data_IF_251748378097
#
_entry.id   IF_251748378097
#
_cell.length_a   1.000
_cell.length_b   1.000
_cell.length_c   1.000
_cell.angle_alpha   90.00
_cell.angle_beta   90.00
_cell.angle_gamma   90.00
#
_symmetry.space_group_name_H-M   'P 1'
#
loop_
_entity.id
_entity.type
_entity.pdbx_description
1 polymer ?
#
# COMPACT_ATOMS: atom_id res chain seq x y z
N UNK A 1 9.08 -1.48 24.72
CA UNK A 1 7.61 -1.82 24.33
C UNK A 1 7.92 -1.37 22.55
N UNK A 2 7.66 -2.09 21.39
CA UNK A 2 7.61 -1.51 20.08
C UNK A 2 6.65 -0.65 19.95
N UNK A 3 6.56 0.40 19.41
CA UNK A 3 5.57 1.49 19.20
C UNK A 3 4.95 0.97 18.09
N UNK A 4 3.37 1.49 18.17
CA UNK A 4 2.51 0.98 16.86
C UNK A 4 2.97 1.59 15.88
N UNK A 5 3.95 0.80 14.95
CA UNK A 5 3.40 1.55 13.74
C UNK A 5 2.59 2.10 12.91
N UNK A 6 2.85 2.89 12.34
CA UNK A 6 1.85 3.49 11.40
C UNK A 6 2.17 2.78 10.62
N UNK A 7 1.26 2.95 9.09
CA UNK A 7 1.04 2.74 7.91
C UNK A 7 0.24 3.70 6.97
N UNK A 8 0.75 4.47 5.84
CA UNK A 8 0.13 5.35 4.88
C UNK A 8 -0.36 4.83 3.90
N UNK A 9 -1.68 4.75 3.37
CA UNK A 9 -2.13 4.01 2.04
C UNK A 9 -3.05 4.94 1.45
N UNK A 10 -2.83 4.77 0.57
CA UNK A 10 -3.86 5.46 -0.82
C UNK A 10 -4.92 4.21 -1.50
N UNK A 11 -5.94 4.64 -0.88
CA UNK A 11 -7.29 3.48 -0.76
C UNK A 11 -7.96 4.26 -1.92
N UNK A 12 -8.50 3.49 -3.01
CA UNK A 12 -9.33 4.01 -3.81
C UNK A 12 -10.58 4.18 -3.14
N UNK A 13 -10.74 5.33 -3.38
CA UNK A 13 -12.41 6.02 -2.89
C UNK A 13 -13.65 5.43 -4.08
N UNK A 14 -13.38 6.05 -5.42
CA UNK A 14 -14.54 5.65 -6.41
C UNK A 14 -13.54 4.96 -7.70
N UNK A 15 -14.34 4.37 -8.28
CA UNK A 15 -13.77 4.00 -9.71
C UNK A 15 -13.50 4.97 -10.48
N UNK A 16 -12.52 5.66 -11.16
CA UNK A 16 -12.10 6.54 -11.98
C UNK A 16 -13.25 6.27 -13.32
N UNK A 17 -14.00 7.25 -14.10
CA UNK A 17 -14.40 7.83 -15.00
C UNK A 17 -13.32 7.99 -15.96
N UNK A 18 -12.49 7.54 -16.88
CA UNK A 18 -11.32 7.79 -17.54
C UNK A 18 -10.24 8.14 -16.59
N UNK A 19 -9.59 9.42 -16.80
CA UNK A 19 -8.33 9.08 -16.12
C UNK A 19 -8.45 9.71 -14.83
N UNK A 20 -7.04 9.45 -13.46
CA UNK A 20 -7.56 9.90 -12.46
C UNK A 20 -7.62 10.85 -11.81
N UNK A 21 -9.03 11.45 -11.26
CA UNK A 21 -9.43 12.60 -10.97
C UNK A 21 -8.97 13.10 -9.43
N UNK A 22 -9.11 14.23 -8.52
CA UNK A 22 -8.65 14.53 -7.63
C UNK A 22 -10.69 14.22 -6.91
N UNK A 23 -10.32 12.94 -5.67
CA UNK A 23 -11.29 12.49 -5.00
C UNK A 23 -11.15 11.01 -5.14
N UNK A 24 -10.51 10.44 -6.30
CA UNK A 24 -10.67 9.27 -7.04
C UNK A 24 -9.85 8.14 -5.75
N UNK A 25 -8.60 8.57 -5.22
CA UNK A 25 -7.94 8.45 -4.52
C UNK A 25 -8.27 9.04 -2.82
N UNK A 26 -8.04 8.71 -1.50
CA UNK A 26 -7.81 9.45 -0.37
C UNK A 26 -6.58 8.30 0.39
N UNK A 27 -5.41 9.51 0.71
CA UNK A 27 -4.66 8.97 1.61
C UNK A 27 -5.11 8.81 2.93
N UNK A 28 -4.99 7.83 3.62
CA UNK A 28 -5.34 7.05 5.15
C UNK A 28 -3.97 7.06 5.74
N UNK A 29 -4.31 6.69 7.16
CA UNK A 29 -3.15 6.21 8.22
C UNK A 29 -4.43 5.44 8.97
N UNK A 30 -3.59 4.24 9.44
CA UNK A 30 -3.49 3.05 9.88
C UNK A 30 -2.64 2.54 10.42
N UNK A 31 -3.03 1.98 11.99
CA UNK A 31 -1.92 1.43 12.98
C UNK A 31 -1.54 0.22 11.45
N UNK A 32 -0.46 -0.73 11.68
CA UNK A 32 0.21 -1.54 10.87
C UNK A 32 -0.48 -3.00 11.67
N UNK A 33 -1.51 -3.45 10.85
CA UNK A 33 -1.99 -4.90 11.78
C UNK A 33 -1.43 -5.93 12.39
N UNK A 34 -1.50 -6.49 13.36
CA UNK A 34 -0.72 -7.96 13.50
C UNK A 34 -0.59 -9.10 12.28
N UNK A 35 0.26 -9.92 12.08
CA UNK A 35 0.83 -10.50 11.64
C UNK A 35 0.48 -11.97 11.73
N UNK A 36 -0.35 -12.47 10.86
CA UNK A 36 -0.77 -14.02 11.01
C UNK A 36 -0.27 -15.18 10.87
N UNK A 37 -0.26 -16.14 10.62
CA UNK A 37 1.02 -17.41 10.73
C UNK A 37 1.14 -17.29 8.84
N UNK A 38 2.42 -17.63 8.86
CA UNK A 38 3.03 -17.33 7.15
C UNK A 38 3.01 -15.95 6.28
N UNK A 39 2.61 -14.76 7.31
CA UNK A 39 2.79 -13.21 7.28
C UNK A 39 4.32 -12.64 7.38
N UNK A 40 4.81 -11.52 6.08
CA UNK A 40 5.84 -10.96 6.70
C UNK A 40 5.36 -9.73 6.94
N UNK A 41 6.11 -8.81 7.51
CA UNK A 41 6.12 -7.48 7.46
C UNK A 41 7.03 -6.56 6.91
N UNK A 42 6.83 -5.97 5.96
CA UNK A 42 8.00 -4.96 4.63
C UNK A 42 7.45 -3.59 5.04
N UNK A 43 8.88 -2.86 4.58
CA UNK A 43 8.87 -1.62 4.63
C UNK A 43 8.95 -1.37 3.17
N UNK A 44 7.66 -0.75 2.05
CA UNK A 44 7.90 -0.39 0.43
C UNK A 44 9.28 0.72 0.69
N UNK A 45 10.03 0.28 -0.19
CA UNK A 45 10.82 1.33 -0.53
C UNK A 45 10.79 1.81 -2.27
N UNK A 46 10.05 1.26 -2.91
CA UNK A 46 9.74 1.47 -4.18
C UNK A 46 8.55 1.09 -4.41
N UNK A 47 7.79 2.14 -5.20
CA UNK A 47 6.60 1.77 -5.42
C UNK A 47 6.24 1.82 -7.49
N UNK A 48 5.86 0.94 -8.21
CA UNK A 48 6.41 1.16 -9.49
C UNK A 48 4.75 1.20 -9.63
N UNK A 49 4.93 2.35 -10.78
CA UNK A 49 3.37 2.89 -11.18
C UNK A 49 3.31 2.46 -12.72
N UNK A 50 2.49 1.54 -13.30
CA UNK A 50 2.32 1.13 -14.80
C UNK A 50 0.93 1.96 -15.16
N UNK A 51 1.09 2.07 -16.30
CA UNK A 51 0.13 2.99 -16.98
C UNK A 51 -1.24 1.90 -18.12
N UNK A 52 -1.41 0.65 -16.91
CA UNK A 52 -2.12 -0.16 -17.28
C UNK A 52 -3.05 0.82 -17.93
N UNK A 53 -4.06 0.69 -18.76
CA UNK A 53 -6.04 1.64 -19.26
C UNK A 53 -6.66 0.80 -18.28
N UNK A 54 -7.04 1.71 -17.27
CA UNK A 54 -8.04 1.83 -16.44
C UNK A 54 -8.04 0.64 -14.96
N UNK A 55 -6.48 0.49 -15.08
CA UNK A 55 -5.89 0.05 -13.59
C UNK A 55 -4.62 0.21 -12.79
N UNK A 56 -4.86 1.40 -11.40
CA UNK A 56 -3.23 1.63 -11.13
C UNK A 56 -3.18 0.07 -10.49
N UNK A 57 -2.94 -1.18 -11.00
CA UNK A 57 -2.34 -2.00 -10.52
C UNK A 57 -0.76 -2.14 -9.98
N UNK A 58 -0.59 -1.88 -8.30
CA UNK A 58 0.71 -1.39 -8.22
C UNK A 58 1.45 -3.13 -7.72
N UNK A 59 2.53 -3.47 -8.55
CA UNK A 59 3.26 -4.90 -7.73
C UNK A 59 4.29 -4.20 -7.06
N UNK A 60 3.67 -5.02 -6.18
CA UNK A 60 4.31 -4.85 -4.71
C UNK A 60 5.71 -5.50 -4.50
N UNK A 61 6.82 -4.84 -4.70
CA UNK A 61 7.94 -5.88 -4.67
C UNK A 61 8.57 -5.48 -3.30
N UNK A 62 8.18 -6.23 -2.38
CA UNK A 62 8.32 -6.56 -0.90
C UNK A 62 10.00 -6.93 -0.64
N UNK A 63 10.70 -6.04 -0.08
CA UNK A 63 11.85 -6.78 0.15
C UNK A 63 11.49 -7.42 2.13
N UNK A 64 11.20 -8.82 2.09
CA UNK A 64 11.35 -9.28 3.53
C UNK A 64 12.47 -9.22 4.12
N UNK A 65 12.40 -8.00 5.06
CA UNK A 65 13.76 -8.07 6.12
C UNK A 65 13.88 -9.31 6.86
N UNK A 66 14.60 -10.19 6.87
CA UNK A 66 14.53 -11.30 8.18
C UNK A 66 15.76 -10.57 9.00
N UNK A 67 14.69 -10.33 9.91
CA UNK A 67 15.35 -9.52 11.49
C UNK A 67 15.49 -11.10 11.65
N UNK A 68 17.10 -11.56 12.61
CA UNK A 68 17.74 -12.25 13.45
C UNK A 68 16.78 -13.22 14.29
#
# INVERSE_FOLDING_TARGET
>A
MPMPQSNRQWRLRRRPAGDLAPGDLKLVTSLVPAQGPNQGLARNLYLVFDAIAGAIGGKLVVQIGSQP
#
